data_IF_866303908234
#
_entry.id   IF_866303908234
#
_cell.length_a   1.000
_cell.length_b   1.000
_cell.length_c   1.000
_cell.angle_alpha   90.00
_cell.angle_beta   90.00
_cell.angle_gamma   90.00
#
_symmetry.space_group_name_H-M   'P 1'
#
loop_
_entity.id
_entity.type
_entity.pdbx_description
1 polymer ?
#
# COMPACT_ATOMS: atom_id res chain seq x y z
N UNK A 1 -5.53 -20.38 -14.44
CA UNK A 1 -4.88 -20.00 -14.65
C UNK A 1 -3.70 -18.70 -14.62
N UNK A 2 -2.36 -18.81 -13.27
CA UNK A 2 -2.04 -17.98 -12.89
C UNK A 2 -1.91 -17.09 -14.50
N UNK A 3 -1.88 -15.64 -14.22
CA UNK A 3 -1.67 -14.88 -15.16
C UNK A 3 -0.36 -14.51 -14.68
N UNK A 4 0.24 -14.04 -16.18
CA UNK A 4 2.07 -13.91 -15.48
C UNK A 4 1.92 -12.29 -16.26
N UNK A 5 2.64 -11.75 -15.33
CA UNK A 5 2.74 -10.55 -15.21
C UNK A 5 4.08 -10.11 -15.71
N UNK A 6 3.89 -9.43 -16.72
CA UNK A 6 5.53 -9.42 -17.72
C UNK A 6 5.87 -7.38 -17.01
N UNK A 7 7.23 -7.42 -17.08
CA UNK A 7 7.51 -6.01 -16.83
C UNK A 7 8.67 -5.61 -17.25
N UNK A 8 9.04 -4.42 -17.79
CA UNK A 8 10.68 -4.83 -18.59
C UNK A 8 11.49 -4.20 -17.01
N UNK A 9 12.80 -4.48 -17.08
CA UNK A 9 13.94 -3.91 -15.92
C UNK A 9 13.74 -2.30 -15.77
N UNK A 10 13.96 -1.38 -17.03
CA UNK A 10 13.38 -0.27 -16.72
C UNK A 10 12.46 0.29 -15.85
N UNK A 11 10.98 -0.20 -16.45
CA UNK A 11 9.77 0.03 -16.21
C UNK A 11 9.46 -0.18 -14.43
N UNK A 12 10.12 -1.18 -14.15
CA UNK A 12 10.09 -2.02 -12.60
C UNK A 12 11.41 -1.11 -12.02
N UNK A 13 12.25 -0.04 -12.60
CA UNK A 13 13.06 0.66 -11.59
C UNK A 13 12.64 1.67 -11.86
N UNK A 14 12.06 2.37 -12.57
CA UNK A 14 11.24 3.76 -12.94
C UNK A 14 10.06 3.78 -11.68
N UNK A 15 8.98 2.70 -11.94
CA UNK A 15 8.03 3.01 -10.89
C UNK A 15 7.98 3.04 -9.86
N UNK A 16 8.17 3.96 -8.74
CA UNK A 16 8.03 3.76 -7.46
C UNK A 16 6.84 3.40 -6.70
N UNK A 17 5.93 2.81 -7.30
CA UNK A 17 4.54 2.50 -6.50
C UNK A 17 4.65 1.20 -7.43
N UNK A 18 5.35 0.38 -7.51
CA UNK A 18 5.21 -1.21 -8.09
C UNK A 18 4.82 -1.52 -7.33
N UNK A 19 3.67 -2.74 -7.86
CA UNK A 19 2.97 -4.06 -6.82
C UNK A 19 2.82 -4.87 -8.03
N UNK A 20 2.93 -6.28 -7.34
CA UNK A 20 2.69 -7.49 -8.55
C UNK A 20 0.80 -7.67 -8.22
N UNK A 21 0.32 -7.83 -8.86
CA UNK A 21 -1.41 -8.21 -8.94
C UNK A 21 -1.18 -9.99 -7.76
N UNK A 22 -2.42 -9.72 -7.15
CA UNK A 22 -2.53 -10.64 -6.15
C UNK A 22 -2.76 -12.18 -7.15
N UNK A 23 -1.86 -13.27 -6.81
CA UNK A 23 -1.90 -14.21 -7.50
C UNK A 23 -1.22 -14.47 -8.58
N UNK A 24 -0.78 -13.63 -8.76
CA UNK A 24 0.27 -13.64 -10.53
C UNK A 24 1.42 -13.89 -9.98
N UNK A 25 1.60 -14.44 -11.29
CA UNK A 25 3.38 -14.70 -11.47
C UNK A 25 3.94 -13.39 -11.84
N UNK A 26 5.12 -13.22 -11.78
CA UNK A 26 5.95 -12.10 -12.48
C UNK A 26 7.42 -12.09 -13.18
N UNK A 27 7.30 -12.05 -14.41
CA UNK A 27 8.27 -11.76 -15.34
C UNK A 27 9.33 -10.36 -15.09
N UNK A 28 10.00 -10.41 -14.75
CA UNK A 28 10.81 -9.08 -14.82
C UNK A 28 12.09 -9.66 -16.46
N UNK A 29 11.98 -8.29 -17.29
CA UNK A 29 12.29 -8.99 -18.66
C UNK A 29 13.55 -7.94 -19.00
N UNK A 30 14.88 -8.03 -19.92
CA UNK A 30 15.56 -7.46 -20.32
C UNK A 30 16.45 -6.91 -18.82
N UNK A 31 17.07 -8.23 -18.30
CA UNK A 31 17.54 -7.38 -17.39
C UNK A 31 19.20 -7.61 -17.45
N UNK A 32 19.71 -6.22 -17.69
CA UNK A 32 21.35 -6.47 -17.77
C UNK A 32 22.10 -6.92 -16.51
N UNK A 33 23.29 -6.81 -16.84
CA UNK A 33 24.52 -7.40 -15.59
C UNK A 33 24.46 -6.47 -14.58
N UNK A 34 24.42 -5.06 -15.11
CA UNK A 34 24.44 -4.06 -14.70
C UNK A 34 23.32 -3.58 -13.60
N UNK A 35 22.52 -3.38 -14.02
CA UNK A 35 21.07 -3.26 -13.72
C UNK A 35 20.03 -4.76 -12.82
N UNK A 36 21.00 -5.78 -12.44
CA UNK A 36 20.57 -6.66 -11.94
C UNK A 36 20.64 -6.66 -9.99
N UNK A 37 21.90 -5.90 -9.88
CA UNK A 37 21.40 -5.70 -8.28
C UNK A 37 20.44 -4.64 -7.64
N UNK A 38 20.23 -3.73 -9.00
CA UNK A 38 19.04 -2.67 -8.53
C UNK A 38 17.55 -3.55 -8.56
N UNK A 39 17.35 -4.00 -9.80
CA UNK A 39 16.39 -5.19 -9.89
C UNK A 39 16.18 -5.94 -8.72
N UNK A 40 16.99 -6.98 -8.19
CA UNK A 40 17.03 -7.41 -7.39
C UNK A 40 16.79 -6.90 -5.34
N UNK A 41 17.24 -5.81 -5.37
CA UNK A 41 16.93 -4.95 -4.58
C UNK A 41 15.84 -4.60 -4.04
N UNK A 42 15.34 -4.46 -5.44
CA UNK A 42 13.75 -3.81 -5.19
C UNK A 42 13.10 -4.90 -5.40
N UNK A 43 13.24 -5.91 -6.10
CA UNK A 43 12.45 -7.32 -5.60
C UNK A 43 12.40 -7.52 -3.96
N UNK A 44 13.52 -7.36 -3.58
CA UNK A 44 13.61 -8.32 -2.33
C UNK A 44 12.77 -7.36 -0.85
N UNK A 45 12.84 -5.89 -1.57
CA UNK A 45 11.79 -4.78 -0.95
C UNK A 45 10.25 -4.89 -1.03
N UNK A 46 9.93 -5.55 -2.09
CA UNK A 46 8.78 -5.72 -2.51
C UNK A 46 7.86 -7.41 -2.01
N UNK A 47 8.66 -8.32 -2.24
CA UNK A 47 8.01 -9.16 -2.42
C UNK A 47 8.76 -10.57 -1.13
N UNK A 48 9.88 -9.89 -0.82
CA UNK A 48 10.85 -10.61 0.30
C UNK A 48 11.57 -11.86 -0.58
N UNK A 49 12.45 -12.68 0.36
CA UNK A 49 13.54 -13.77 -0.76
C UNK A 49 12.23 -14.76 -0.85
N UNK A 50 11.47 -14.73 -1.60
CA UNK A 50 11.07 -15.71 -2.23
C UNK A 50 12.31 -16.56 -3.72
N UNK A 51 11.25 -17.89 -3.51
CA UNK A 51 11.60 -18.52 -4.89
C UNK A 51 11.54 -17.74 -6.27
N UNK A 52 12.62 -17.68 -6.68
CA UNK A 52 12.65 -17.36 -8.34
C UNK A 52 13.34 -18.05 -9.34
N UNK A 53 13.66 -17.76 -10.70
CA UNK A 53 14.28 -18.52 -11.23
C UNK A 53 14.88 -17.66 -12.50
N UNK A 54 16.12 -17.70 -12.78
CA UNK A 54 17.10 -17.14 -13.53
C UNK A 54 17.60 -18.22 -14.82
N UNK A 55 17.18 -17.78 -15.82
CA UNK A 55 17.84 -18.89 -16.96
C UNK A 55 17.53 -20.20 -16.96
N UNK A 56 16.23 -20.71 -16.25
CA UNK A 56 15.78 -22.35 -16.23
C UNK A 56 16.51 -22.27 -15.15
N UNK A 57 17.38 -21.66 -14.02
CA UNK A 57 17.87 -22.23 -12.89
C UNK A 57 16.83 -21.73 -11.72
N UNK A 58 15.85 -22.50 -10.72
CA UNK A 58 15.73 -22.33 -9.62
C UNK A 58 16.52 -21.88 -8.46
N UNK A 59 16.45 -21.03 -7.60
CA UNK A 59 16.86 -20.15 -6.74
C UNK A 59 15.70 -19.61 -5.55
N UNK A 60 16.93 -18.80 -4.61
CA UNK A 60 15.90 -17.87 -3.88
C UNK A 60 16.37 -16.68 -4.49
N UNK A 61 15.56 -15.57 -4.65
CA UNK A 61 16.10 -14.21 -4.84
C UNK A 61 16.93 -13.44 -4.08
N UNK A 62 17.81 -14.18 -3.04
CA UNK A 62 18.79 -12.97 -2.51
C UNK A 62 20.17 -14.33 -3.04
N UNK A 63 20.33 -15.02 -3.57
CA UNK A 63 21.12 -15.72 -4.18
C UNK A 63 20.88 -15.86 -5.76
N UNK A 64 20.21 -15.18 -6.10
CA UNK A 64 20.03 -14.78 -7.83
C UNK A 64 20.98 -14.13 -8.37
N UNK A 65 21.51 -14.30 -9.14
CA UNK A 65 22.46 -13.90 -10.09
C UNK A 65 22.30 -13.85 -11.54
N UNK A 66 23.01 -12.45 -12.33
CA UNK A 66 23.31 -12.34 -13.45
C UNK A 66 23.78 -13.40 -14.46
N UNK A 67 22.45 -13.99 -15.13
CA UNK A 67 22.96 -14.88 -16.20
C UNK A 67 22.95 -14.81 -17.59
N UNK A 68 24.48 -14.24 -17.62
CA UNK A 68 24.91 -13.52 -18.92
C UNK A 68 24.80 -11.69 -19.02
N UNK A 69 24.86 -11.79 -20.25
CA UNK A 69 24.73 -9.85 -20.67
C UNK A 69 23.23 -9.49 -20.35
N UNK A 70 22.64 -10.18 -20.66
CA UNK A 70 20.65 -9.97 -20.32
C UNK A 70 20.53 -11.22 -20.52
N UNK A 71 19.43 -10.97 -19.53
CA UNK A 71 18.59 -11.93 -19.03
C UNK A 71 17.32 -12.05 -18.00
N UNK A 72 16.48 -12.50 -17.79
CA UNK A 72 14.68 -12.60 -17.54
C UNK A 72 15.34 -13.08 -15.79
N UNK A 73 14.32 -12.59 -15.05
CA UNK A 73 13.88 -12.91 -14.00
C UNK A 73 12.41 -13.58 -13.76
N UNK A 74 12.29 -15.02 -13.36
CA UNK A 74 11.10 -15.05 -13.40
C UNK A 74 10.72 -15.08 -11.36
N UNK A 75 9.57 -14.78 -11.34
CA UNK A 75 9.44 -14.79 -9.77
C UNK A 75 7.64 -15.61 -9.96
N UNK A 76 7.91 -16.72 -9.40
CA UNK A 76 5.97 -17.83 -8.85
C UNK A 76 5.56 -17.21 -8.10
N UNK A 77 4.19 -16.95 -8.47
CA UNK A 77 2.91 -16.97 -7.79
C UNK A 77 3.51 -17.50 -6.10
N UNK A 78 2.85 -16.72 -5.38
CA UNK A 78 3.46 -17.16 -3.97
C UNK A 78 2.01 -17.52 -3.29
N UNK A 79 2.31 -18.61 -2.19
CA UNK A 79 0.82 -18.60 -1.49
C UNK A 79 0.45 -17.85 -0.60
N UNK A 80 -0.49 -17.34 -0.28
CA UNK A 80 -0.66 -16.21 0.49
C UNK A 80 0.07 -16.51 2.10
N UNK A 81 -0.12 -17.44 2.69
CA UNK A 81 0.16 -18.03 3.95
C UNK A 81 1.80 -17.86 3.94
N UNK A 82 2.34 -18.07 2.69
CA UNK A 82 4.32 -18.07 2.22
C UNK A 82 4.31 -16.93 1.94
N UNK A 83 3.87 -15.77 1.51
CA UNK A 83 4.45 -14.39 1.49
C UNK A 83 4.99 -13.95 2.79
N UNK A 84 6.18 -13.35 2.25
CA UNK A 84 7.38 -12.44 3.08
C UNK A 84 6.94 -11.37 3.16
N UNK A 85 6.51 -10.48 2.45
CA UNK A 85 5.64 -9.12 2.62
C UNK A 85 4.66 -9.26 1.96
N UNK A 86 3.64 -8.32 2.55
CA UNK A 86 2.09 -8.17 2.85
C UNK A 86 2.03 -6.38 1.85
N UNK A 87 1.41 -6.22 1.14
CA UNK A 87 0.89 -4.98 0.56
C UNK A 87 -0.43 -4.59 1.13
N UNK A 88 -0.80 -3.41 0.68
CA UNK A 88 -1.93 -2.73 1.46
C UNK A 88 -3.15 -3.44 1.36
N UNK A 89 -3.49 -4.49 0.33
CA UNK A 89 -5.09 -5.34 -0.23
C UNK A 89 -4.62 -6.51 0.58
N UNK A 90 -3.67 -6.84 0.57
CA UNK A 90 -3.27 -8.19 1.66
C UNK A 90 -4.07 -7.69 3.19
N UNK A 91 -3.75 -7.30 3.40
CA UNK A 91 -4.42 -6.50 4.87
C UNK A 91 -6.19 -6.45 4.81
N UNK A 92 -6.47 -5.91 3.59
CA UNK A 92 -8.09 -6.03 3.59
C UNK A 92 -8.23 -7.43 3.27
N UNK A 93 -7.67 -8.30 2.42
CA UNK A 93 -8.19 -9.57 2.28
C UNK A 93 -8.00 -10.49 3.80
N UNK A 94 -7.09 -9.94 4.64
CA UNK A 94 -6.92 -10.90 5.87
C UNK A 94 -8.07 -10.28 6.78
N UNK A 95 -8.52 -8.85 6.62
CA UNK A 95 -9.85 -8.71 7.69
C UNK A 95 -10.86 -8.96 6.96
N UNK A 96 -11.31 -9.26 5.99
CA UNK A 96 -12.13 -10.27 5.21
C UNK A 96 -12.61 -11.50 5.57
N UNK A 97 -11.18 -12.49 5.52
CA UNK A 97 -11.19 -13.80 5.70
C UNK A 97 -11.64 -14.44 7.29
N UNK A 98 -11.18 -12.97 8.11
CA UNK A 98 -11.43 -13.22 9.54
C UNK A 98 -12.51 -12.74 10.05
N UNK A 99 -13.29 -11.97 9.20
CA UNK A 99 -15.04 -11.79 9.62
C UNK A 99 -15.90 -12.88 8.75
N UNK A 100 -15.51 -13.70 7.68
CA UNK A 100 -16.12 -14.57 6.99
C UNK A 100 -16.97 -15.22 7.71
N UNK A 101 -17.67 -16.20 7.00
CA UNK A 101 -19.19 -17.03 7.72
C UNK A 101 -17.94 -17.98 8.69
N UNK A 102 -17.06 -18.65 8.04
CA UNK A 102 -16.23 -19.24 8.92
C UNK A 102 -14.81 -19.02 9.58
N UNK A 103 -15.38 -17.75 9.49
CA UNK A 103 -13.72 -16.54 9.95
C UNK A 103 -13.41 -16.48 11.72
N UNK A 104 -12.76 -15.82 12.37
CA UNK A 104 -13.17 -15.51 13.52
C UNK A 104 -14.20 -15.00 14.20
N UNK A 105 -14.86 -15.96 15.28
CA UNK A 105 -16.17 -14.73 15.64
C UNK A 105 -15.94 -13.46 16.54
N UNK A 106 -14.76 -13.38 16.89
CA UNK A 106 -14.67 -12.57 17.46
C UNK A 106 -14.68 -11.24 16.29
N UNK A 107 -14.03 -11.28 15.46
CA UNK A 107 -13.42 -10.53 14.81
C UNK A 107 -15.15 -10.17 14.12
N UNK A 108 -15.70 -10.99 13.55
CA UNK A 108 -17.38 -10.87 13.41
C UNK A 108 -17.83 -10.08 14.06
N UNK A 109 -18.18 -10.49 15.55
CA UNK A 109 -19.09 -9.58 16.15
C UNK A 109 -18.53 -8.38 16.50
N UNK A 110 -17.69 -7.81 16.08
CA UNK A 110 -17.11 -5.90 15.77
C UNK A 110 -18.21 -5.55 14.92
N UNK A 111 -18.21 -3.91 16.02
CA UNK A 111 -19.21 -2.71 15.23
C UNK A 111 -18.16 -1.82 15.07
N UNK A 112 -18.57 -0.68 14.57
CA UNK A 112 -17.95 0.73 14.50
C UNK A 112 -17.47 0.82 15.99
N UNK A 113 -18.92 1.01 16.46
CA UNK A 113 -19.02 1.28 17.64
C UNK A 113 -18.02 0.71 18.68
N UNK A 114 -17.39 -0.45 18.56
CA UNK A 114 -17.01 -1.66 19.64
C UNK A 114 -15.56 -1.02 19.33
N UNK A 115 -14.74 -1.14 18.32
CA UNK A 115 -14.10 -0.58 17.92
C UNK A 115 -12.95 0.67 18.11
N UNK A 116 -14.66 1.68 18.43
CA UNK A 116 -13.44 3.13 18.30
C UNK A 116 -12.95 3.72 19.36
N UNK A 117 -13.23 2.65 19.92
CA UNK A 117 -12.00 2.90 21.54
C UNK A 117 -10.35 2.48 21.09
N UNK A 118 -10.43 1.23 20.58
CA UNK A 118 -8.73 1.11 19.50
C UNK A 118 -8.73 1.94 18.89
N UNK A 119 -9.56 2.57 18.06
CA UNK A 119 -8.80 3.74 16.88
C UNK A 119 -8.44 4.84 17.56
N UNK A 120 -8.94 5.10 18.97
CA UNK A 120 -8.16 6.44 19.78
C UNK A 120 -6.85 5.70 20.46
N UNK A 121 -7.05 4.53 20.92
CA UNK A 121 -5.81 4.00 21.88
C UNK A 121 -4.36 3.67 20.72
N UNK A 122 -4.60 3.40 19.33
CA UNK A 122 -3.32 3.18 18.74
C UNK A 122 -2.52 4.38 18.08
N UNK A 123 -3.80 5.54 17.72
CA UNK A 123 -3.23 6.65 17.71
C UNK A 123 -2.41 7.51 19.04
N UNK A 124 -2.91 6.86 20.46
CA UNK A 124 -1.87 7.43 21.07
C UNK A 124 -0.71 6.63 21.26
N UNK A 125 -0.72 5.25 20.67
CA UNK A 125 0.12 4.80 21.37
C UNK A 125 1.43 5.38 19.87
N UNK A 126 0.96 5.34 18.95
CA UNK A 126 1.82 5.75 18.14
C UNK A 126 2.59 7.30 18.40
N UNK A 127 1.65 8.03 18.79
CA UNK A 127 2.21 9.34 19.49
C UNK A 127 3.57 9.01 20.55
N UNK A 128 3.24 7.96 21.42
CA UNK A 128 3.88 7.77 22.26
C UNK A 128 5.14 7.06 21.84
N UNK A 129 5.18 6.30 20.62
CA UNK A 129 6.32 5.92 20.12
C UNK A 129 7.59 6.91 19.35
N UNK A 130 6.60 7.97 18.88
CA UNK A 130 7.43 8.77 17.94
C UNK A 130 7.66 9.23 18.91
N UNK A 131 7.64 10.59 20.42
CA UNK A 131 8.24 10.83 21.57
C UNK A 131 9.07 10.29 22.00
N UNK A 132 9.13 8.86 22.03
CA UNK A 132 10.05 8.06 22.66
C UNK A 132 11.69 7.86 21.42
N UNK A 133 11.13 8.33 20.22
CA UNK A 133 11.94 7.60 18.82
C UNK A 133 12.35 6.02 19.10
N UNK A 134 10.94 5.45 19.36
CA UNK A 134 11.11 3.90 19.22
C UNK A 134 10.68 3.69 17.84
N UNK A 135 11.74 3.57 17.01
CA UNK A 135 11.68 2.93 15.85
C UNK A 135 10.57 1.85 15.55
N UNK A 136 10.90 0.62 16.02
CA UNK A 136 9.83 -0.81 16.62
C UNK A 136 8.79 -0.57 16.37
N UNK A 137 8.51 0.31 17.74
CA UNK A 137 7.02 0.59 18.22
C UNK A 137 6.27 1.58 16.92
N UNK A 138 7.07 2.32 16.51
CA UNK A 138 6.30 3.05 15.43
C UNK A 138 5.79 2.30 13.87
N UNK A 139 6.71 1.41 13.88
CA UNK A 139 6.52 0.57 12.41
C UNK A 139 5.12 -0.28 13.24
N UNK A 140 5.11 -0.84 14.22
CA UNK A 140 3.72 -1.43 14.75
C UNK A 140 2.27 -0.45 15.13
N UNK A 141 2.57 0.37 15.78
CA UNK A 141 1.24 1.56 16.08
C UNK A 141 0.99 1.37 14.61
N UNK A 142 1.82 2.06 13.27
CA UNK A 142 1.68 2.96 12.49
C UNK A 142 0.76 1.51 11.41
N UNK A 143 0.84 0.54 11.90
CA UNK A 143 0.33 -0.59 11.27
C UNK A 143 -1.08 -0.64 11.80
N UNK A 144 -1.13 -0.86 13.47
CA UNK A 144 -2.50 -0.77 14.28
C UNK A 144 -3.26 0.09 13.35
N UNK A 145 -2.95 1.54 13.63
CA UNK A 145 -3.76 2.96 12.92
C UNK A 145 -4.17 2.15 11.80
N UNK A 146 -3.67 1.88 10.39
CA UNK A 146 -3.73 1.22 9.21
C UNK A 146 -5.02 -0.11 9.85
N UNK A 147 -4.86 -1.05 10.28
CA UNK A 147 -5.77 -1.77 10.62
C UNK A 147 -7.10 -1.52 11.19
N UNK A 148 -7.31 0.03 12.15
CA UNK A 148 -8.38 0.20 12.11
C UNK A 148 -9.32 0.85 11.54
N UNK A 149 -8.62 1.87 10.24
CA UNK A 149 -9.12 1.50 8.94
C UNK A 149 -9.48 1.06 8.09
N UNK A 150 -9.08 -0.27 8.05
CA UNK A 150 -9.17 -1.45 7.13
C UNK A 150 -10.63 -2.15 7.72
N UNK A 151 -10.62 -1.87 8.94
CA UNK A 151 -11.53 -2.70 9.15
C UNK A 151 -13.14 -1.91 9.91
N UNK A 152 -13.17 -0.63 9.57
CA UNK A 152 -14.46 0.49 9.48
C UNK A 152 -14.65 -0.15 7.77
N UNK A 153 -13.40 0.33 6.70
CA UNK A 153 -13.70 0.00 5.61
C UNK A 153 -14.40 -1.41 4.92
N UNK A 154 -14.22 -2.51 5.83
CA UNK A 154 -14.78 -3.92 6.00
C UNK A 154 -15.94 -4.07 6.20
N UNK A 155 -16.40 -3.35 6.86
CA UNK A 155 -17.69 -3.11 7.69
C UNK A 155 -18.91 -2.94 7.06
N UNK A 156 -18.41 -1.74 6.75
CA UNK A 156 -19.39 -0.58 5.86
C UNK A 156 -19.39 -1.36 4.33
N UNK A 157 -18.72 -2.37 3.83
CA UNK A 157 -18.61 -2.82 2.75
C UNK A 157 -19.40 -4.04 2.75
N UNK A 158 -19.69 -4.72 4.06
CA UNK A 158 -21.01 -5.84 4.48
C UNK A 158 -22.29 -5.16 5.11
N UNK A 159 -22.49 -3.75 5.52
CA UNK A 159 -23.56 -3.07 5.41
C UNK A 159 -23.61 -2.42 3.83
N UNK A 160 -23.05 -2.67 2.36
CA UNK A 160 -23.51 -1.93 1.79
C UNK A 160 -22.95 -0.33 1.47
N UNK A 161 -22.45 -0.12 2.31
CA UNK A 161 -22.00 1.07 2.44
C UNK A 161 -21.52 2.18 1.32
N UNK A 162 -19.91 1.30 1.69
CA UNK A 162 -18.82 1.98 1.36
C UNK A 162 -17.97 0.78 1.36
N UNK A 163 -16.68 0.94 0.21
CA UNK A 163 -15.27 -0.13 0.69
C UNK A 163 -14.52 1.09 0.55
N UNK A 164 -12.99 0.41 0.81
CA UNK A 164 -11.81 0.19 0.96
C UNK A 164 -11.71 1.47 -0.79
N UNK A 165 -11.64 1.21 -1.35
CA UNK A 165 -11.67 2.14 -2.73
C UNK A 165 -12.34 2.97 -2.58
N UNK A 166 -13.43 3.51 -2.25
CA UNK A 166 -14.13 4.35 -2.36
C UNK A 166 -13.53 5.65 -0.58
N UNK A 167 -12.69 5.09 0.14
CA UNK A 167 -12.49 5.70 1.14
C UNK A 167 -10.76 5.92 0.79
N UNK A 168 -10.01 5.18 0.36
CA UNK A 168 -8.82 5.71 -0.45
C UNK A 168 -9.04 7.07 -1.97
N UNK A 169 -10.56 6.22 -2.91
CA UNK A 169 -10.90 7.04 -3.55
C UNK A 169 -10.87 8.85 -2.84
N UNK A 170 -11.51 8.96 -2.01
CA UNK A 170 -11.75 10.49 -1.50
C UNK A 170 -10.43 10.60 -0.92
N UNK A 171 -10.00 10.30 0.05
CA UNK A 171 -8.39 10.61 0.25
C UNK A 171 -7.68 11.19 -0.95
N UNK A 172 -7.03 10.46 -2.09
CA UNK A 172 -6.52 10.51 -2.89
C UNK A 172 -6.57 11.76 -3.99
N UNK A 173 -8.38 12.50 -4.12
CA UNK A 173 -9.05 13.41 -4.57
C UNK A 173 -8.39 14.54 -3.61
N UNK A 174 -8.24 14.29 -2.14
CA UNK A 174 -8.48 15.59 -1.50
C UNK A 174 -6.99 15.79 -1.37
N UNK A 175 -6.14 14.96 -1.27
CA UNK A 175 -4.12 15.19 -1.86
C UNK A 175 -4.68 15.79 -2.60
N UNK A 176 -4.63 15.12 -3.38
CA UNK A 176 -4.38 16.03 -4.82
C UNK A 176 -4.69 17.23 -5.14
N UNK A 177 -5.85 17.78 -5.00
CA UNK A 177 -6.41 18.97 -4.48
C UNK A 177 -5.85 19.79 -3.33
N UNK A 178 -5.49 19.28 -2.68
CA UNK A 178 -4.55 19.98 -1.59
C UNK A 178 -3.20 20.48 -1.83
N UNK A 179 -2.82 19.75 -2.82
CA UNK A 179 -1.49 19.77 -3.30
C UNK A 179 -1.60 20.45 -4.52
N UNK A 180 -1.65 21.74 -4.98
CA UNK A 180 -1.87 22.34 -6.57
C UNK A 180 -0.10 22.62 -6.60
N UNK A 181 0.67 22.55 -6.00
CA UNK A 181 1.96 22.69 -6.51
C UNK A 181 2.98 21.61 -6.35
N UNK A 182 2.00 20.16 -6.07
CA UNK A 182 2.86 18.88 -6.60
C UNK A 182 1.85 18.69 -7.86
N UNK A 183 0.55 18.31 -7.82
CA UNK A 183 -0.13 17.69 -9.15
C UNK A 183 -0.79 19.09 -9.99
N UNK A 184 -0.67 20.26 -9.60
CA UNK A 184 -1.06 21.83 -10.38
C UNK A 184 -0.22 22.02 -10.80
N UNK A 185 -0.50 23.40 -11.18
CA UNK A 185 0.09 24.30 -12.12
C UNK A 185 1.11 25.72 -10.51
N UNK A 186 0.54 25.49 -9.68
CA UNK A 186 0.78 26.61 -8.67
C UNK A 186 2.53 25.75 -8.14
N UNK A 187 3.05 27.43 -8.21
CA UNK A 187 4.73 26.96 -7.66
C UNK A 187 4.78 27.40 -6.19
N UNK A 188 5.48 26.28 -5.60
CA UNK A 188 6.24 26.22 -3.95
C UNK A 188 7.35 25.80 -4.18
N UNK A 189 8.05 27.21 -3.55
CA UNK A 189 9.45 26.95 -3.74
C UNK A 189 10.24 26.58 -2.41
N UNK A 190 9.65 26.30 -0.92
CA UNK A 190 9.68 26.28 0.28
C UNK A 190 8.42 25.77 1.10
N UNK A 191 8.84 25.54 1.97
CA UNK A 191 7.83 25.08 3.22
C UNK A 191 6.55 25.89 3.22
N UNK A 192 7.10 26.78 3.69
CA UNK A 192 6.07 28.11 3.65
C UNK A 192 4.98 28.37 2.85
N UNK A 193 5.84 28.36 0.99
CA UNK A 193 4.72 28.96 0.06
C UNK A 193 4.07 27.55 -0.14
N UNK A 194 4.25 26.51 0.02
CA UNK A 194 3.71 25.09 -0.08
C UNK A 194 2.56 25.19 0.79
N UNK A 195 2.93 25.45 2.58
CA UNK A 195 1.56 25.01 3.71
C UNK A 195 0.56 26.35 3.21
N UNK A 196 1.13 27.54 2.58
CA UNK A 196 0.19 28.71 2.45
C UNK A 196 -0.51 28.27 1.36
N UNK A 197 -0.32 27.42 0.01
CA UNK A 197 -0.66 27.02 -1.25
C UNK A 197 -1.56 25.76 -0.50
N UNK A 198 -1.14 25.35 0.41
CA UNK A 198 -2.62 23.84 0.86
C UNK A 198 -3.29 24.22 1.90
N UNK A 199 -3.05 25.45 2.78
CA UNK A 199 -4.39 26.35 3.61
C UNK A 199 -5.40 26.71 2.49
N UNK A 200 -4.93 27.42 1.53
CA UNK A 200 -5.33 28.33 0.60
C UNK A 200 -6.95 26.95 -0.66
N UNK A 201 -6.12 26.02 -0.66
CA UNK A 201 -6.32 24.92 -1.38
C UNK A 201 -8.06 24.02 -0.16
N UNK A 202 -7.93 24.29 1.04
CA UNK A 202 -8.54 23.80 1.89
C UNK A 202 -9.29 24.35 1.72
N UNK A 203 -8.92 25.36 2.58
CA UNK A 203 -10.39 27.08 2.53
C UNK A 203 -11.15 26.54 1.60
N UNK A 204 -10.75 26.31 -0.27
CA UNK A 204 -11.70 26.72 -1.02
C UNK A 204 -12.53 25.12 -1.35
N UNK A 205 -11.70 24.13 -0.89
CA UNK A 205 -12.74 22.82 -0.77
C UNK A 205 -13.83 22.94 0.11
N UNK A 206 -13.46 22.86 1.59
CA UNK A 206 -14.47 23.65 1.89
C UNK A 206 -15.79 24.36 1.92
N UNK A 207 -15.49 25.40 1.29
CA UNK A 207 -16.56 26.54 0.18
C UNK A 207 -17.36 25.72 -0.39
N UNK A 208 -16.45 25.03 -0.93
CA UNK A 208 -17.38 23.58 -2.42
C UNK A 208 -18.36 22.48 -1.62
N UNK A 209 -17.60 22.24 -0.94
CA UNK A 209 -18.57 21.05 0.19
C UNK A 209 -19.81 21.75 0.57
N UNK A 210 -19.94 23.14 1.51
CA UNK A 210 -20.83 23.58 2.04
C UNK A 210 -21.52 24.01 1.07
N UNK A 211 -21.71 24.27 -0.14
CA UNK A 211 -22.33 24.50 -1.15
C UNK A 211 -22.98 23.60 -1.72
N UNK A 212 -22.48 22.35 -2.03
CA UNK A 212 -23.40 21.53 -2.45
C UNK A 212 -24.00 20.75 -1.33
N UNK A 213 -24.22 20.87 0.13
CA UNK A 213 -24.96 20.24 0.99
C UNK A 213 -25.63 21.16 1.08
N UNK A 214 -25.71 22.63 0.72
CA UNK A 214 -27.04 23.48 0.74
C UNK A 214 -28.05 23.27 -0.80
N UNK A 215 -27.41 22.64 -1.97
CA UNK A 215 -28.51 22.87 -3.26
C UNK A 215 -28.85 21.08 -3.00
N UNK A 216 -28.38 20.13 -2.01
CA UNK A 216 -29.20 18.86 -1.83
C UNK A 216 -30.39 19.16 -0.85
#
# INVERSE_FOLDING_TARGET
MTDNYIVSASSLLTNRAFSVPDGASLTVSGITKESFPEVKSKLLHILGNGPCEVAGRQTLLTQAESAGEVCDLFIPATDFLQKQRFGFYDLIYIIHRLRDEDGCEWDKAQTHESIRSNAVEEAYELVEAINNHDLDNMREETGDVLLQGAFHAVMAEGAGEYDISDVISELCKKLIFRHPHVFGEVKANNAEEALAAWEKAKMAEKKQRNVTERMT
#
